data_IF_785691852490
#
_entry.id   IF_785691852490
#
_cell.length_a   1.000
_cell.length_b   1.000
_cell.length_c   1.000
_cell.angle_alpha   90.00
_cell.angle_beta   90.00
_cell.angle_gamma   90.00
#
_symmetry.space_group_name_H-M   'P 1'
#
loop_
_entity.id
_entity.type
_entity.pdbx_description
1 polymer ?
#
# COMPACT_ATOMS: atom_id res chain seq x y z
N UNK A 1 10.95 42.22 5.87
CA UNK A 1 10.43 41.24 6.72
C UNK A 1 10.04 39.91 5.48
N UNK A 2 11.41 39.28 5.46
CA UNK A 2 11.09 38.42 3.79
C UNK A 2 10.66 37.25 4.90
N UNK A 3 9.03 36.98 4.19
CA UNK A 3 8.26 36.01 4.91
C UNK A 3 8.19 35.18 3.47
N UNK A 4 9.41 34.21 3.66
CA UNK A 4 9.69 32.69 3.08
C UNK A 4 8.54 32.30 3.39
N UNK A 5 6.88 32.06 1.94
CA UNK A 5 6.07 31.13 2.08
C UNK A 5 6.61 30.00 2.26
N UNK A 6 6.86 29.28 3.10
CA UNK A 6 7.02 27.92 3.32
C UNK A 6 5.39 27.35 3.08
N UNK A 7 4.87 27.30 2.11
CA UNK A 7 4.38 26.56 1.61
C UNK A 7 4.83 25.31 1.56
N UNK A 8 5.07 24.89 2.88
CA UNK A 8 5.49 23.66 3.00
C UNK A 8 4.01 22.61 3.31
N UNK A 9 3.65 22.07 2.51
CA UNK A 9 2.87 20.97 2.70
C UNK A 9 2.65 20.15 4.02
N UNK A 10 1.72 20.24 4.57
CA UNK A 10 1.55 19.47 6.20
C UNK A 10 1.86 18.28 6.21
N UNK A 11 1.96 17.94 4.93
CA UNK A 11 2.24 15.81 5.13
C UNK A 11 3.75 15.93 4.84
N UNK A 12 4.18 15.18 5.68
CA UNK A 12 5.58 14.33 5.79
C UNK A 12 5.74 13.53 4.42
N UNK A 13 6.95 14.11 3.82
CA UNK A 13 7.51 13.45 2.31
C UNK A 13 7.76 11.75 2.88
N UNK A 14 7.37 11.22 1.64
CA UNK A 14 7.72 9.43 1.82
C UNK A 14 9.68 9.44 1.70
N UNK A 15 9.77 8.53 2.84
CA UNK A 15 11.44 8.20 2.82
C UNK A 15 11.44 7.39 1.52
N UNK A 16 11.20 6.86 0.68
CA UNK A 16 11.64 6.41 -0.18
C UNK A 16 11.59 7.02 -1.53
N UNK A 17 10.50 8.04 -2.22
CA UNK A 17 10.37 8.21 -3.21
C UNK A 17 10.53 9.97 -3.18
N UNK A 18 10.31 10.30 -2.00
CA UNK A 18 10.38 11.87 -1.47
C UNK A 18 8.80 12.74 -1.98
N UNK A 19 8.04 12.13 -2.26
CA UNK A 19 6.72 12.64 -2.67
C UNK A 19 5.68 12.78 -1.62
N UNK A 20 4.48 13.42 -0.99
CA UNK A 20 4.03 13.54 -0.47
C UNK A 20 3.12 12.81 0.63
N UNK A 21 2.80 11.91 1.18
CA UNK A 21 1.70 11.12 1.74
C UNK A 21 0.69 11.54 2.02
N UNK A 22 -0.38 11.37 1.42
CA UNK A 22 -1.35 12.29 1.53
C UNK A 22 -2.59 11.70 2.66
N UNK A 23 -2.79 12.26 3.67
CA UNK A 23 -4.08 11.79 4.89
C UNK A 23 -4.81 11.26 3.76
N UNK A 24 -5.34 9.84 3.92
CA UNK A 24 -6.43 9.27 3.96
C UNK A 24 -6.00 7.88 2.89
N UNK A 25 -4.75 8.12 2.29
CA UNK A 25 -4.24 6.76 1.51
C UNK A 25 -3.45 6.00 2.61
N UNK A 26 -3.27 4.49 2.52
CA UNK A 26 -2.72 3.99 3.01
C UNK A 26 -1.59 4.10 3.08
N UNK A 27 -0.75 3.99 4.67
CA UNK A 27 0.68 4.69 4.87
C UNK A 27 1.69 3.27 5.76
N UNK A 28 2.63 3.47 5.48
CA UNK A 28 3.44 2.66 6.90
C UNK A 28 4.15 3.65 7.40
N UNK A 29 3.99 3.44 8.68
CA UNK A 29 4.94 4.32 9.96
C UNK A 29 5.39 3.14 11.09
N UNK A 30 6.38 3.17 11.40
CA UNK A 30 7.14 2.34 12.86
C UNK A 30 8.33 3.12 13.55
N UNK A 31 8.16 2.35 14.73
CA UNK A 31 8.48 3.63 15.71
C UNK A 31 9.39 3.50 16.01
N UNK A 32 10.42 1.94 15.47
CA UNK A 32 12.06 1.30 15.42
C UNK A 32 12.13 3.26 14.46
N UNK A 33 12.01 3.54 13.44
CA UNK A 33 12.44 4.52 12.29
C UNK A 33 11.97 5.86 12.45
N UNK A 34 11.57 6.74 13.98
CA UNK A 34 11.06 7.79 13.91
C UNK A 34 11.04 9.04 13.03
N UNK A 35 9.91 9.34 12.79
CA UNK A 35 9.51 11.04 11.90
C UNK A 35 9.73 10.24 10.58
N UNK A 36 9.80 9.15 10.43
CA UNK A 36 10.23 8.82 8.93
C UNK A 36 8.25 8.05 8.55
N UNK A 37 8.08 8.01 7.20
CA UNK A 37 7.04 7.42 6.72
C UNK A 37 7.42 7.08 4.93
N UNK A 38 5.90 6.12 4.66
CA UNK A 38 6.40 5.36 3.71
C UNK A 38 5.08 5.23 3.29
N UNK A 39 4.70 5.38 1.60
CA UNK A 39 3.68 4.74 1.17
C UNK A 39 3.93 2.97 1.11
N UNK A 40 2.37 2.41 1.21
CA UNK A 40 2.54 1.03 1.05
C UNK A 40 3.58 0.38 0.50
N UNK A 41 3.72 0.93 -0.81
CA UNK A 41 4.55 0.54 -2.18
C UNK A 41 5.85 0.71 -1.95
N UNK A 42 5.83 1.62 -1.63
CA UNK A 42 7.33 2.21 -0.89
C UNK A 42 7.82 1.26 0.10
N UNK A 43 7.35 1.12 1.15
CA UNK A 43 7.61 -0.03 2.24
C UNK A 43 7.74 -1.50 1.95
N UNK A 44 7.12 -2.28 0.81
CA UNK A 44 7.51 -3.02 0.21
C UNK A 44 8.29 -3.06 -0.17
N UNK A 45 8.55 -2.54 -1.11
CA UNK A 45 10.21 -2.21 -2.16
C UNK A 45 11.06 -2.10 -0.96
N UNK A 46 11.14 -1.38 0.38
CA UNK A 46 12.00 -1.28 0.89
C UNK A 46 12.25 -2.84 1.90
N UNK A 47 11.30 -3.96 2.03
CA UNK A 47 10.85 -4.88 2.76
C UNK A 47 10.66 -4.14 4.60
N UNK A 48 9.69 -3.09 4.77
CA UNK A 48 9.31 -3.04 6.14
C UNK A 48 7.59 -3.43 5.43
N UNK A 49 6.65 -3.65 4.46
CA UNK A 49 5.37 -4.21 4.75
C UNK A 49 5.98 -5.08 3.76
N UNK A 50 5.32 -7.07 4.55
CA UNK A 50 4.85 -7.79 3.20
C UNK A 50 4.29 -7.18 2.20
N UNK A 51 4.79 -7.64 0.89
CA UNK A 51 4.23 -7.71 -0.43
C UNK A 51 2.76 -8.15 -0.71
N UNK A 52 1.79 -7.65 -0.41
CA UNK A 52 0.35 -8.14 -0.52
C UNK A 52 0.32 -9.37 -1.35
N UNK A 53 -0.06 -10.54 -1.23
CA UNK A 53 -0.19 -11.22 -2.06
C UNK A 53 -1.49 -10.84 -2.89
N UNK A 54 -0.92 -10.77 -4.11
CA UNK A 54 -1.94 -10.25 -5.29
C UNK A 54 -3.29 -11.43 -5.08
N UNK A 55 -4.56 -11.06 -4.62
CA UNK A 55 -5.61 -11.22 -4.33
C UNK A 55 -5.64 -12.46 -5.75
N UNK A 56 -5.64 -13.81 -5.60
CA UNK A 56 -5.77 -14.80 -6.04
C UNK A 56 -6.74 -14.75 -6.77
N UNK A 57 -7.25 -14.27 -7.61
CA UNK A 57 -8.36 -13.83 -8.45
C UNK A 57 -9.03 -15.79 -8.48
N UNK A 58 -10.07 -16.16 -7.64
CA UNK A 58 -10.49 -17.29 -7.42
C UNK A 58 -11.24 -17.57 -8.93
N UNK A 59 -10.05 -18.43 -9.45
CA UNK A 59 -10.43 -19.36 -10.46
C UNK A 59 -10.94 -20.00 -9.76
N UNK A 60 -12.07 -20.27 -10.17
CA UNK A 60 -13.33 -21.19 -9.91
C UNK A 60 -13.32 -22.16 -11.28
N UNK A 61 -12.45 -22.72 -10.59
CA UNK A 61 -12.51 -24.28 -11.69
C UNK A 61 -13.48 -25.09 -11.75
N UNK A 62 -14.71 -24.91 -12.03
CA UNK A 62 -16.04 -25.36 -12.63
C UNK A 62 -15.48 -26.63 -13.12
N UNK A 63 -15.09 -28.07 -12.72
CA UNK A 63 -15.08 -29.18 -13.28
C UNK A 63 -15.75 -29.93 -12.69
N UNK A 64 -16.76 -30.31 -12.60
CA UNK A 64 -16.93 -32.02 -12.92
C UNK A 64 -17.75 -32.56 -11.97
N UNK A 65 -19.21 -32.71 -11.79
CA UNK A 65 -19.87 -33.80 -11.63
C UNK A 65 -21.29 -33.88 -12.23
N UNK A 66 -20.77 -34.86 -13.34
CA UNK A 66 -21.34 -35.97 -13.81
C UNK A 66 -23.31 -36.16 -13.79
N UNK A 67 -23.70 -36.57 -15.15
CA UNK A 67 -24.91 -37.44 -15.06
C UNK A 67 -25.32 -37.85 -14.07
N UNK A 68 -26.60 -37.66 -13.81
CA UNK A 68 -27.38 -39.08 -13.64
C UNK A 68 -28.61 -38.86 -14.15
N UNK A 69 -29.46 -39.89 -14.71
CA UNK A 69 -30.72 -39.98 -15.52
C UNK A 69 -31.79 -40.06 -14.20
N UNK A 70 -32.73 -39.49 -14.30
CA UNK A 70 -33.86 -39.65 -13.41
C UNK A 70 -34.68 -40.51 -14.49
N UNK A 71 -35.12 -42.00 -13.49
CA UNK A 71 -35.95 -42.60 -14.22
C UNK A 71 -37.15 -42.23 -14.36
#
# INVERSE_FOLDING_TARGET
MDRSEHTSSPYPPCSCCGDEVLLGEPMYWTPERPGRVWHDLCAQKEGLLPSTPKPVRGKRRGRSQHAEPLF
#
